data_IF_205953114144
#
_entry.id   IF_205953114144
#
_cell.length_a   1.000
_cell.length_b   1.000
_cell.length_c   1.000
_cell.angle_alpha   90.00
_cell.angle_beta   90.00
_cell.angle_gamma   90.00
#
_symmetry.space_group_name_H-M   'P 1'
#
loop_
_entity.id
_entity.type
_entity.pdbx_description
1 polymer ?
#
# COMPACT_ATOMS: atom_id res chain seq x y z
N UNK A 1 -52.39 -19.92 16.71
CA UNK A 1 -51.24 -19.55 16.82
C UNK A 1 -50.01 -20.54 16.11
N UNK A 2 -49.57 -19.78 14.73
CA UNK A 2 -48.25 -19.77 14.58
C UNK A 2 -48.18 -18.67 13.31
N UNK A 3 -47.70 -17.64 13.05
CA UNK A 3 -45.89 -18.16 13.17
C UNK A 3 -44.92 -16.90 12.62
N UNK A 4 -44.05 -16.38 13.52
CA UNK A 4 -43.36 -15.41 13.00
C UNK A 4 -42.85 -15.65 11.72
N UNK A 5 -43.26 -14.52 11.20
CA UNK A 5 -42.17 -13.95 9.65
C UNK A 5 -41.09 -13.31 9.88
N UNK A 6 -39.75 -13.90 10.55
CA UNK A 6 -38.88 -12.72 10.89
C UNK A 6 -38.13 -13.25 9.40
N UNK A 7 -38.48 -12.15 8.86
CA UNK A 7 -37.82 -12.13 6.86
C UNK A 7 -36.58 -11.06 7.84
N UNK A 8 -35.28 -11.66 8.13
CA UNK A 8 -34.02 -11.50 7.98
C UNK A 8 -33.37 -10.93 6.60
N UNK A 9 -33.59 -9.57 6.81
CA UNK A 9 -33.26 -8.85 5.27
C UNK A 9 -31.44 -8.69 6.03
N UNK A 10 -30.47 -10.00 6.14
CA UNK A 10 -29.08 -9.65 5.61
C UNK A 10 -28.63 -9.38 4.51
N UNK A 11 -28.75 -7.18 4.46
CA UNK A 11 -28.32 -7.03 3.59
C UNK A 11 -26.95 -7.20 3.95
N UNK A 12 -25.98 -7.60 2.77
CA UNK A 12 -24.72 -8.16 2.89
C UNK A 12 -24.39 -6.73 1.97
N UNK A 13 -23.94 -5.88 3.00
CA UNK A 13 -22.79 -4.15 2.69
C UNK A 13 -21.88 -5.35 2.26
N UNK A 14 -21.64 -5.62 0.73
CA UNK A 14 -20.33 -5.84 0.67
C UNK A 14 -19.55 -4.38 0.43
N UNK A 15 -18.83 -3.96 1.54
CA UNK A 15 -18.00 -2.65 1.33
C UNK A 15 -16.87 -2.96 0.20
N UNK A 16 -17.43 -2.58 -0.60
CA UNK A 16 -16.12 -1.97 -1.77
C UNK A 16 -14.85 -1.78 -1.09
N UNK A 17 -13.82 -2.31 0.01
CA UNK A 17 -12.64 -1.91 0.01
C UNK A 17 -12.16 -2.18 -1.58
N UNK A 18 -12.16 -0.17 -1.90
CA UNK A 18 -10.90 0.28 -2.71
C UNK A 18 -9.79 -0.36 -2.98
N UNK A 19 -9.61 -0.97 -3.73
CA UNK A 19 -8.39 -1.68 -4.16
C UNK A 19 -7.33 -0.81 -4.00
N UNK A 20 -6.86 0.33 -3.14
CA UNK A 20 -5.50 0.39 -3.03
C UNK A 20 -5.01 -0.78 -2.15
N UNK A 21 -4.41 -1.25 -2.56
CA UNK A 21 -3.48 -2.61 -2.80
C UNK A 21 -2.46 -2.10 -1.46
N UNK A 22 -2.52 -1.27 -0.58
CA UNK A 22 -1.28 -0.81 0.16
C UNK A 22 -0.08 -2.40 0.25
N UNK A 23 0.98 -1.40 -0.66
CA UNK A 23 2.41 -2.46 -0.29
C UNK A 23 3.09 -1.86 0.94
N UNK A 24 4.21 -2.79 1.37
CA UNK A 24 5.22 -2.21 1.86
C UNK A 24 6.39 -1.69 0.94
N UNK A 25 6.56 -0.41 1.12
CA UNK A 25 7.91 -0.03 0.52
C UNK A 25 9.16 0.23 1.49
N UNK A 26 10.03 0.03 1.03
CA UNK A 26 11.10 0.33 1.69
C UNK A 26 12.34 1.44 1.44
N UNK A 27 12.75 2.00 2.56
CA UNK A 27 13.52 3.31 2.56
C UNK A 27 15.13 3.23 3.22
N UNK A 28 15.74 3.80 2.78
CA UNK A 28 17.29 4.25 3.92
C UNK A 28 17.04 5.31 4.55
N UNK A 29 17.05 5.45 6.47
CA UNK A 29 16.99 7.02 6.85
C UNK A 29 18.83 6.39 7.30
N UNK A 30 19.29 7.86 6.61
CA UNK A 30 20.49 7.88 7.62
C UNK A 30 21.19 7.75 8.93
N UNK A 31 19.74 8.34 9.65
CA UNK A 31 19.45 8.17 11.16
C UNK A 31 19.37 7.05 11.36
N UNK A 32 19.41 5.83 10.86
CA UNK A 32 18.22 4.54 11.75
C UNK A 32 19.73 3.58 10.59
N UNK A 33 20.43 2.11 11.27
CA UNK A 33 20.81 1.77 10.57
C UNK A 33 20.57 0.84 10.41
N UNK A 34 20.13 0.71 8.45
CA UNK A 34 19.49 -0.60 8.06
C UNK A 34 18.40 0.12 7.32
N UNK A 35 18.09 -0.34 6.21
CA UNK A 35 16.96 -0.46 5.57
C UNK A 35 15.37 -0.80 6.29
N UNK A 36 14.41 0.40 6.37
CA UNK A 36 13.53 0.39 6.62
C UNK A 36 12.27 0.49 6.09
N UNK A 37 11.23 -0.37 6.28
CA UNK A 37 10.08 -0.72 5.45
C UNK A 37 8.83 0.26 6.25
N UNK A 38 7.82 0.94 4.80
CA UNK A 38 6.20 1.44 5.62
C UNK A 38 5.68 1.07 4.78
N UNK A 39 4.16 1.10 4.80
CA UNK A 39 2.72 0.77 4.33
C UNK A 39 2.47 1.79 3.27
N UNK A 40 2.77 1.69 2.16
CA UNK A 40 2.31 2.49 0.80
C UNK A 40 1.36 2.01 0.01
N UNK A 41 0.60 3.42 -0.60
CA UNK A 41 -0.19 2.73 -1.98
C UNK A 41 -0.24 2.88 -2.78
N UNK A 42 1.59 3.22 -2.79
CA UNK A 42 2.31 3.23 -4.00
C UNK A 42 2.27 1.95 -4.64
N UNK A 43 2.67 1.62 -6.10
CA UNK A 43 2.77 0.62 -6.52
C UNK A 43 4.04 0.54 -7.96
N UNK A 44 4.86 -0.62 -7.97
CA UNK A 44 5.90 -0.17 -8.95
C UNK A 44 5.27 -0.18 -10.25
N UNK A 45 5.83 1.16 -10.87
CA UNK A 45 5.50 0.77 -11.99
C UNK A 45 6.47 1.71 -12.57
N UNK A 46 6.63 1.76 -14.32
CA UNK A 46 7.33 2.31 -15.02
C UNK A 46 7.51 3.40 -15.26
N UNK A 47 6.27 4.22 -15.22
CA UNK A 47 6.46 5.95 -14.48
C UNK A 47 5.53 6.25 -13.92
N UNK A 48 5.67 7.75 -13.26
CA UNK A 48 4.91 8.17 -12.09
C UNK A 48 5.60 9.34 -11.38
N UNK A 49 4.74 9.67 -10.43
CA UNK A 49 5.86 10.54 -9.12
C UNK A 49 6.54 9.32 -8.33
N UNK A 50 7.55 9.53 -8.10
CA UNK A 50 8.41 8.97 -6.91
C UNK A 50 7.72 9.09 -5.62
N UNK A 51 7.39 7.76 -5.40
CA UNK A 51 6.46 7.87 -3.72
C UNK A 51 8.00 7.91 -2.88
N UNK A 52 7.54 8.81 -1.61
CA UNK A 52 8.65 9.26 -0.29
C UNK A 52 7.70 9.13 0.65
N UNK A 53 8.62 8.98 1.89
CA UNK A 53 7.80 8.80 3.12
C UNK A 53 7.95 10.07 3.94
N UNK A 54 6.88 10.44 4.72
CA UNK A 54 6.42 12.18 5.30
C UNK A 54 7.50 12.84 5.15
N UNK A 55 9.05 12.04 5.88
CA UNK A 55 10.49 12.66 5.88
C UNK A 55 11.35 13.14 4.51
N UNK A 56 10.86 12.62 3.28
CA UNK A 56 10.73 12.78 2.32
C UNK A 56 12.04 11.93 1.80
N UNK A 57 11.76 10.66 2.00
CA UNK A 57 13.10 9.53 1.70
C UNK A 57 12.17 8.33 0.42
N UNK A 58 13.05 8.26 -0.70
CA UNK A 58 12.50 7.45 -1.46
C UNK A 58 12.22 6.29 -1.11
N UNK A 59 10.75 5.79 -1.47
CA UNK A 59 9.89 4.20 -1.68
C UNK A 59 10.67 3.24 -2.30
N UNK A 60 11.09 2.14 -2.22
CA UNK A 60 11.33 0.95 -2.99
C UNK A 60 10.69 0.11 -2.88
N UNK A 61 10.36 -0.95 -3.71
CA UNK A 61 9.96 -2.11 -3.83
C UNK A 61 10.17 -3.20 -3.05
N UNK A 62 11.37 -3.32 -2.68
CA UNK A 62 12.54 -4.23 -2.37
C UNK A 62 13.60 -3.63 -1.51
N UNK A 63 13.89 -4.07 0.23
CA UNK A 63 15.00 -3.80 1.13
C UNK A 63 16.94 -3.77 -0.08
N UNK A 64 16.82 -4.31 -1.07
CA UNK A 64 17.62 -4.29 -1.91
C UNK A 64 17.45 -3.10 -2.67
N UNK A 65 17.94 -1.71 -2.26
CA UNK A 65 17.50 -0.15 -2.78
C UNK A 65 18.67 -0.33 -3.99
N UNK A 66 19.91 -0.47 -4.30
CA UNK A 66 20.78 -0.04 -5.04
C UNK A 66 20.79 -1.33 -6.56
N UNK A 67 20.57 -2.68 -5.82
CA UNK A 67 21.68 -3.56 -6.45
C UNK A 67 20.29 -4.32 -7.67
N UNK A 68 19.48 -3.92 -7.90
CA UNK A 68 17.77 -3.84 -8.18
C UNK A 68 17.22 -2.85 -9.25
N UNK A 69 17.71 -2.78 -10.51
CA UNK A 69 17.18 -1.49 -11.54
C UNK A 69 15.37 -1.16 -11.28
N UNK A 70 15.11 0.08 -11.32
CA UNK A 70 13.67 0.28 -11.36
C UNK A 70 12.40 -0.07 -10.42
N UNK A 71 13.59 -0.50 -8.98
CA UNK A 71 13.19 -0.90 -7.76
C UNK A 71 12.11 0.50 -7.24
N UNK A 72 11.91 1.55 -7.67
CA UNK A 72 11.04 3.01 -7.08
C UNK A 72 9.97 2.09 -7.38
N UNK A 73 9.41 2.32 -5.99
CA UNK A 73 7.51 2.68 -5.63
C UNK A 73 7.18 4.21 -6.64
N UNK A 74 6.16 3.92 -6.90
CA UNK A 74 5.58 5.45 -7.52
C UNK A 74 4.20 5.09 -7.27
N UNK A 75 3.78 6.80 -7.85
CA UNK A 75 2.12 6.90 -7.73
C UNK A 75 1.73 7.50 -9.18
N UNK A 76 0.28 7.09 -9.99
CA UNK A 76 0.05 7.31 -10.83
C UNK A 76 -0.19 8.87 -10.46
N UNK A 77 0.05 9.98 -11.56
CA UNK A 77 -0.10 11.59 -11.14
C UNK A 77 -2.13 11.73 -11.70
#
# INVERSE_FOLDING_TARGET
MPALAIMLAVGLSFATETLNSSVTGYYDDPAIPGVQSTTTDCMQQPSGVQCETPEGFPLYATPDLDNIPNNELRKDE
#
